data_IF_751605976982
#
_entry.id   IF_751605976982
#
_cell.length_a   1.000
_cell.length_b   1.000
_cell.length_c   1.000
_cell.angle_alpha   90.00
_cell.angle_beta   90.00
_cell.angle_gamma   90.00
#
_symmetry.space_group_name_H-M   'P 1'
#
loop_
_entity.id
_entity.type
_entity.pdbx_description
1 polymer ?
#
# COMPACT_ATOMS: atom_id res chain seq x y z
N UNK A 1 -24.32 -24.03 1.84
CA UNK A 1 -23.12 -23.39 2.81
C UNK A 1 -22.50 -23.05 2.30
N UNK A 2 -21.72 -23.28 1.36
CA UNK A 2 -20.38 -22.73 0.60
C UNK A 2 -20.78 -21.58 -0.26
N UNK A 3 -21.94 -21.62 -1.33
CA UNK A 3 -22.15 -20.41 -2.14
C UNK A 3 -22.10 -19.34 -0.75
N UNK A 4 -22.71 -19.19 -0.23
CA UNK A 4 -23.39 -18.37 1.62
C UNK A 4 -22.02 -17.75 1.83
N UNK A 5 -20.86 -18.68 1.83
CA UNK A 5 -19.71 -17.95 2.37
C UNK A 5 -18.63 -17.28 1.33
N UNK A 6 -18.68 -18.27 -0.37
CA UNK A 6 -18.42 -17.21 -1.56
C UNK A 6 -18.93 -15.80 -1.59
N UNK A 7 -20.35 -15.41 -1.30
CA UNK A 7 -21.12 -14.35 -1.60
C UNK A 7 -20.61 -13.39 -0.33
N UNK A 8 -19.91 -14.15 0.57
CA UNK A 8 -19.55 -13.34 1.79
C UNK A 8 -17.86 -12.60 1.59
N UNK A 9 -17.43 -13.46 1.21
CA UNK A 9 -15.84 -13.07 0.66
C UNK A 9 -15.82 -12.26 -0.41
N UNK A 10 -16.51 -12.69 -1.42
CA UNK A 10 -16.21 -11.92 -2.93
C UNK A 10 -17.27 -10.88 -2.15
N UNK A 11 -17.36 -9.73 -1.67
CA UNK A 11 -17.71 -8.31 -1.82
C UNK A 11 -17.13 -8.13 -2.84
N UNK A 12 -17.43 -6.91 -3.41
CA UNK A 12 -16.59 -5.76 -4.47
C UNK A 12 -15.41 -5.02 -3.10
N UNK A 13 -15.55 -4.91 -2.53
CA UNK A 13 -14.83 -4.36 -1.00
C UNK A 13 -13.85 -4.76 -0.73
N UNK A 14 -13.71 -6.31 -0.67
CA UNK A 14 -12.91 -7.33 -0.28
C UNK A 14 -12.35 -7.59 -1.53
N UNK A 15 -12.74 -7.60 -2.48
CA UNK A 15 -11.69 -8.34 -3.75
C UNK A 15 -10.83 -6.80 -4.33
N UNK A 16 -11.15 -5.99 -4.00
CA UNK A 16 -10.46 -4.77 -4.06
C UNK A 16 -9.60 -4.48 -3.10
N UNK A 17 -9.63 -4.42 -1.50
CA UNK A 17 -8.67 -4.83 -0.47
C UNK A 17 -7.86 -6.09 -0.69
N UNK A 18 -8.15 -6.86 -1.57
CA UNK A 18 -7.26 -8.35 -1.81
C UNK A 18 -6.29 -8.04 -2.87
N UNK A 19 -6.82 -7.29 -3.95
CA UNK A 19 -6.39 -6.47 -4.97
C UNK A 19 -5.43 -5.59 -4.25
N UNK A 20 -5.26 -4.72 -3.85
CA UNK A 20 -4.30 -4.04 -3.04
C UNK A 20 -3.00 -4.49 -2.47
N UNK A 21 -3.51 -6.10 -1.57
CA UNK A 21 -2.86 -6.41 -0.77
C UNK A 21 -1.70 -7.45 -1.21
N UNK A 22 -2.35 -8.07 -2.83
CA UNK A 22 -1.98 -8.41 -3.42
C UNK A 22 -0.55 -7.92 -4.46
N UNK A 23 -0.96 -6.89 -5.06
CA UNK A 23 -0.13 -5.95 -5.98
C UNK A 23 0.95 -5.38 -5.29
N UNK A 24 0.45 -5.34 -4.42
CA UNK A 24 2.03 -4.74 -2.86
C UNK A 24 2.57 -5.69 -2.81
N UNK A 25 2.23 -6.74 -1.91
CA UNK A 25 3.19 -8.60 -1.77
C UNK A 25 4.21 -8.66 -3.25
N UNK A 26 3.65 -8.64 -4.23
CA UNK A 26 3.96 -8.93 -5.84
C UNK A 26 4.85 -7.70 -6.34
N UNK A 27 4.63 -6.89 -6.27
CA UNK A 27 6.02 -5.88 -6.58
C UNK A 27 7.03 -5.92 -5.36
N UNK A 28 6.71 -5.95 -4.03
CA UNK A 28 7.80 -6.43 -3.32
C UNK A 28 8.69 -7.61 -3.77
N UNK A 29 8.02 -8.54 -3.99
CA UNK A 29 8.43 -9.97 -4.83
C UNK A 29 9.37 -9.82 -6.11
N UNK A 30 8.87 -8.98 -6.89
CA UNK A 30 9.44 -8.77 -8.16
C UNK A 30 10.72 -7.16 -8.22
N UNK A 31 10.30 -6.51 -7.44
CA UNK A 31 11.39 -5.92 -6.94
C UNK A 31 12.43 -6.11 -5.89
N UNK A 32 11.92 -6.22 -4.67
CA UNK A 32 12.62 -6.38 -4.08
C UNK A 32 13.98 -7.52 -4.00
N UNK A 33 13.07 -8.60 -3.86
CA UNK A 33 13.70 -10.51 -4.18
C UNK A 33 13.95 -10.48 -5.43
N UNK A 34 13.38 -9.80 -6.48
CA UNK A 34 13.47 -10.04 -7.99
C UNK A 34 14.56 -9.58 -8.78
N UNK A 35 15.13 -8.03 -8.68
CA UNK A 35 16.01 -7.57 -8.87
C UNK A 35 17.31 -7.89 -7.57
N UNK A 36 17.00 -8.05 -7.02
CA UNK A 36 18.24 -8.34 -5.61
C UNK A 36 18.76 -7.20 -4.54
N UNK A 37 17.79 -5.87 -5.09
CA UNK A 37 18.35 -4.56 -4.50
C UNK A 37 18.25 -4.42 -3.33
N UNK A 38 17.42 -4.88 -2.73
CA UNK A 38 17.25 -5.03 -1.18
C UNK A 38 18.39 -5.53 -0.33
N UNK A 39 19.23 -5.98 -0.72
CA UNK A 39 20.82 -6.63 0.07
C UNK A 39 21.93 -5.16 -0.72
N UNK A 40 21.73 -4.66 -1.63
CA UNK A 40 22.74 -3.34 -1.85
C UNK A 40 22.38 -2.12 -1.49
N UNK A 41 21.50 -1.56 -1.32
CA UNK A 41 20.72 -0.70 -0.83
C UNK A 41 19.09 0.02 -0.42
N UNK A 42 19.34 0.52 0.59
CA UNK A 42 17.84 0.45 1.48
C UNK A 42 16.84 1.52 0.48
N UNK A 43 17.52 2.54 0.47
CA UNK A 43 17.20 4.07 -0.57
C UNK A 43 17.13 3.68 -1.64
N UNK A 44 17.42 2.83 -2.67
CA UNK A 44 17.46 2.44 -4.09
C UNK A 44 15.68 1.65 -3.72
N UNK A 45 15.54 0.75 -2.51
CA UNK A 45 14.88 -0.23 -2.61
C UNK A 45 13.46 0.64 -2.33
N UNK A 46 13.84 1.41 -1.53
CA UNK A 46 12.56 2.11 -1.17
C UNK A 46 11.97 3.05 -2.27
N UNK A 47 13.00 3.70 -3.11
CA UNK A 47 12.62 4.44 -3.98
C UNK A 47 12.10 3.82 -5.41
N UNK A 48 12.69 2.24 -5.68
CA UNK A 48 12.07 1.69 -7.22
C UNK A 48 10.83 1.02 -6.48
N UNK A 49 10.65 0.32 -5.06
CA UNK A 49 9.54 -0.15 -4.96
C UNK A 49 8.38 1.09 -4.65
N UNK A 50 8.54 1.99 -3.90
CA UNK A 50 7.78 3.03 -4.19
C UNK A 50 6.96 3.52 -5.49
N UNK A 51 7.62 4.06 -6.10
CA UNK A 51 7.51 4.34 -7.32
C UNK A 51 7.12 2.93 -8.22
N UNK A 52 7.53 2.09 -7.89
CA UNK A 52 6.77 0.91 -8.94
C UNK A 52 5.49 0.25 -8.52
N UNK A 53 5.32 0.39 -7.02
CA UNK A 53 3.95 0.44 -6.32
C UNK A 53 3.14 1.46 -6.90
N UNK A 54 3.60 2.55 -6.70
CA UNK A 54 2.88 3.76 -6.91
C UNK A 54 1.56 4.09 -8.12
N UNK A 55 3.04 3.45 -9.10
CA UNK A 55 2.36 3.42 -10.79
C UNK A 55 1.54 1.82 -10.99
N UNK A 56 1.41 0.96 -10.78
CA UNK A 56 0.73 -0.03 -10.36
C UNK A 56 -0.71 0.02 -9.23
N UNK A 57 -0.64 1.09 -8.84
CA UNK A 57 -1.78 1.75 -8.05
C UNK A 57 -2.44 3.14 -8.78
N UNK A 58 -2.20 3.17 -9.51
CA UNK A 58 -2.22 4.67 -10.13
C UNK A 58 -3.17 3.71 -11.73
N UNK A 59 -2.83 3.06 -12.35
CA UNK A 59 -3.09 2.79 -13.77
C UNK A 59 -3.86 0.99 -13.69
N UNK A 60 -3.54 0.23 -12.33
CA UNK A 60 -4.03 -1.41 -11.99
C UNK A 60 -5.09 -1.19 -10.83
N UNK A 61 -4.64 -0.72 -9.85
CA UNK A 61 -5.40 -1.00 -8.66
C UNK A 61 -6.67 0.23 -8.44
N UNK A 62 -6.18 1.54 -8.49
CA UNK A 62 -6.93 2.34 -8.75
C UNK A 62 -8.02 2.24 -9.61
N UNK A 63 -8.33 2.25 -10.56
CA UNK A 63 -9.15 1.50 -11.66
C UNK A 63 -10.13 0.18 -11.06
N UNK A 64 -9.31 -0.48 -10.54
CA UNK A 64 -10.21 -1.48 -9.94
C UNK A 64 -10.75 -1.37 -8.70
N UNK A 65 -10.11 -0.30 -7.99
CA UNK A 65 -10.77 0.23 -6.66
C UNK A 65 -11.80 1.22 -6.95
N UNK A 66 -12.09 1.80 -7.99
CA UNK A 66 -12.87 2.55 -8.83
C UNK A 66 -14.29 1.67 -8.67
N UNK A 67 -13.70 0.57 -9.70
CA UNK A 67 -15.15 -0.20 -10.85
C UNK A 67 -15.97 -0.99 -9.15
N UNK A 68 -14.88 -1.65 -8.32
CA UNK A 68 -15.66 -2.33 -7.09
C UNK A 68 -15.88 -1.57 -5.78
N UNK A 69 -15.71 -0.29 -5.96
CA UNK A 69 -16.11 0.14 -4.55
C UNK A 69 -17.39 1.02 -4.26
N UNK A 70 -18.27 1.07 -5.79
CA UNK A 70 -19.35 1.11 -5.84
C UNK A 70 -19.75 3.23 -5.53
N UNK A 71 -20.46 3.45 -6.35
CA UNK A 71 -20.89 5.00 -5.88
C UNK A 71 -19.50 6.07 -6.21
N UNK A 72 -19.89 7.31 -6.78
CA UNK A 72 -19.71 8.14 -7.04
C UNK A 72 -17.86 8.70 -7.04
N UNK A 73 -17.27 7.38 -7.30
CA UNK A 73 -15.73 7.44 -8.01
C UNK A 73 -15.73 7.38 -9.40
N UNK A 74 -16.74 6.42 -10.20
CA UNK A 74 -16.43 5.99 -11.38
C UNK A 74 -16.62 7.40 -12.21
N UNK A 75 -17.56 8.41 -11.72
CA UNK A 75 -17.94 9.14 -12.77
C UNK A 75 -16.46 10.24 -12.32
N UNK A 76 -16.21 10.63 -11.15
CA UNK A 76 -14.83 11.45 -10.46
C UNK A 76 -13.78 11.28 -10.93
N UNK A 77 -13.46 9.77 -11.73
CA UNK A 77 -12.12 9.28 -12.23
C UNK A 77 -12.11 9.91 -13.88
N UNK A 78 -13.40 9.68 -14.49
CA UNK A 78 -13.25 9.62 -15.87
C UNK A 78 -13.81 11.04 -16.84
N UNK A 79 -14.06 12.39 -15.99
CA UNK A 79 -14.32 13.41 -16.09
C UNK A 79 -12.85 14.06 -15.68
N UNK A 80 -12.01 13.31 -15.24
CA UNK A 80 -10.68 14.38 -14.85
C UNK A 80 -9.56 14.53 -16.45
N UNK A 81 -10.05 15.96 -16.20
CA UNK A 81 -8.74 16.79 -17.25
C UNK A 81 -7.38 16.20 -17.03
N UNK A 82 -6.67 15.95 -18.03
CA UNK A 82 -5.40 15.07 -18.61
C UNK A 82 -3.90 15.78 -17.53
N UNK A 83 -4.41 16.83 -16.85
CA UNK A 83 -3.19 17.66 -15.79
C UNK A 83 -4.00 17.00 -14.68
N UNK A 84 -5.29 16.98 -14.18
CA UNK A 84 -5.90 16.63 -12.99
C UNK A 84 -5.50 15.07 -12.55
N UNK A 85 -4.91 13.93 -14.22
CA UNK A 85 -4.74 12.76 -14.08
C UNK A 85 -3.33 12.58 -13.93
N UNK A 86 -2.79 13.77 -14.30
CA UNK A 86 -1.11 13.44 -13.75
C UNK A 86 -0.58 13.67 -12.64
N UNK A 87 -1.53 14.90 -11.71
CA UNK A 87 -0.94 14.86 -10.24
C UNK A 87 -1.49 14.34 -9.60
N UNK A 88 -2.46 13.52 -9.41
CA UNK A 88 -3.58 12.33 -9.06
C UNK A 88 -2.37 11.40 -9.16
N UNK A 89 -1.77 10.73 -10.42
CA UNK A 89 -0.58 9.88 -10.45
C UNK A 89 0.38 10.21 -9.60
N UNK A 90 1.13 11.09 -9.88
CA UNK A 90 2.41 11.73 -8.56
C UNK A 90 2.06 11.94 -7.63
N UNK A 91 0.61 12.26 -6.78
CA UNK A 91 0.37 11.68 -5.57
C UNK A 91 0.35 10.27 -5.02
N UNK A 92 -0.10 9.51 -5.90
CA UNK A 92 -0.24 8.02 -5.75
C UNK A 92 1.29 7.26 -5.57
N UNK A 93 2.27 7.83 -6.72
CA UNK A 93 3.88 7.75 -6.24
C UNK A 93 4.19 8.37 -5.17
N UNK A 94 3.90 9.50 -4.57
CA UNK A 94 4.72 10.23 -3.41
C UNK A 94 4.12 9.30 -2.20
N UNK A 95 2.69 8.53 -2.22
CA UNK A 95 1.98 8.15 -1.04
C UNK A 95 2.91 7.11 -1.02
N UNK A 96 2.73 6.05 -2.18
CA UNK A 96 3.10 5.05 -1.74
C UNK A 96 4.75 5.24 -1.55
N UNK A 97 5.87 5.56 -1.73
CA UNK A 97 7.49 5.90 -1.34
C UNK A 97 7.01 5.93 -0.18
N UNK A 98 6.30 7.14 0.55
CA UNK A 98 5.67 7.49 1.89
C UNK A 98 5.46 5.69 2.91
N UNK A 99 4.48 5.24 2.15
CA UNK A 99 4.19 4.17 2.84
C UNK A 99 5.19 3.16 2.71
N UNK A 100 6.08 2.64 1.79
CA UNK A 100 6.98 2.35 1.78
C UNK A 100 8.61 2.41 2.73
N UNK A 101 8.55 4.01 3.14
CA UNK A 101 9.51 3.93 4.25
C UNK A 101 8.74 3.75 5.32
N UNK A 102 7.26 3.85 5.99
CA UNK A 102 6.76 3.68 6.96
C UNK A 102 7.06 1.85 7.23
N UNK A 103 6.68 1.24 6.27
CA UNK A 103 6.74 -0.18 6.60
C UNK A 103 8.41 -0.95 6.56
N UNK A 104 9.24 0.00 6.21
CA UNK A 104 10.81 -0.26 6.45
C UNK A 104 11.58 -0.09 7.71
N UNK A 105 10.87 1.14 8.30
CA UNK A 105 10.37 1.36 9.64
C UNK A 105 9.87 0.42 10.61
N UNK A 106 9.13 0.00 10.46
CA UNK A 106 8.21 -1.33 11.29
C UNK A 106 8.83 -2.14 11.14
N UNK A 107 9.81 -2.70 9.98
CA UNK A 107 10.84 -4.37 9.93
C UNK A 107 12.16 -4.05 10.82
N UNK A 108 12.42 -2.40 10.28
CA UNK A 108 13.42 -2.17 12.04
C UNK A 108 13.16 -2.32 13.08
N UNK A 109 12.03 -1.50 13.48
CA UNK A 109 11.59 -1.43 14.77
C UNK A 109 11.22 -3.29 15.17
N UNK A 110 10.89 -3.86 13.91
CA UNK A 110 10.54 -5.53 14.35
C UNK A 110 11.98 -6.02 14.79
N UNK A 111 12.66 -5.96 13.94
CA UNK A 111 14.12 -6.74 14.08
C UNK A 111 14.51 -6.19 15.53
N UNK A 112 14.64 -4.83 16.06
CA UNK A 112 15.27 -4.51 17.04
C UNK A 112 14.66 -5.21 17.88
N UNK A 113 13.55 -5.30 17.99
CA UNK A 113 12.56 -6.13 19.28
C UNK A 113 13.03 -7.39 19.62
N UNK A 114 13.16 -7.97 18.11
CA UNK A 114 13.57 -9.54 18.54
C UNK A 114 14.87 -9.65 18.77
N UNK A 115 15.73 -8.97 18.25
CA UNK A 115 17.26 -9.04 18.34
C UNK A 115 17.46 -8.88 20.51
N UNK A 116 16.68 -7.81 21.16
CA UNK A 116 16.33 -7.60 22.74
C UNK A 116 16.08 -8.98 22.55
N UNK A 117 14.88 -9.42 22.51
CA UNK A 117 14.26 -10.66 22.63
C UNK A 117 14.94 -12.24 22.76
N UNK A 118 15.66 -12.35 21.99
CA UNK A 118 16.48 -13.38 21.27
C UNK A 118 18.04 -13.33 21.38
N UNK A 119 18.35 -12.21 22.37
CA UNK A 119 19.93 -11.98 22.74
C UNK A 119 20.49 -11.79 21.53
N UNK A 120 20.13 -12.08 20.16
CA UNK A 120 21.04 -12.42 18.76
C UNK A 120 21.64 -10.85 18.47
N UNK A 121 22.82 -11.27 17.29
CA UNK A 121 23.55 -9.77 17.07
C UNK A 121 22.78 -8.92 16.55
N UNK A 122 22.91 -7.45 16.82
CA UNK A 122 22.63 -7.04 15.22
C UNK A 122 22.74 -6.91 14.20
N UNK A 123 23.55 -7.27 13.68
CA UNK A 123 24.40 -8.20 12.06
C UNK A 123 23.65 -8.86 11.28
N UNK A 124 22.39 -9.71 11.70
CA UNK A 124 21.73 -10.50 11.53
C UNK A 124 20.09 -9.84 11.67
N UNK A 125 19.87 -9.51 10.67
CA UNK A 125 17.86 -9.25 10.35
C UNK A 125 17.13 -10.43 11.23
N UNK A 126 16.54 -10.57 11.50
CA UNK A 126 15.74 -11.62 12.21
C UNK A 126 14.80 -12.03 11.19
N UNK A 127 14.11 -11.00 10.62
CA UNK A 127 13.22 -11.05 9.10
C UNK A 127 14.07 -10.55 8.27
N UNK A 128 13.92 -10.72 7.08
CA UNK A 128 14.22 -10.40 5.50
C UNK A 128 13.25 -9.87 5.36
N UNK A 129 12.76 -8.87 5.01
CA UNK A 129 11.16 -8.36 4.39
C UNK A 129 10.80 -9.34 3.51
N UNK A 130 9.14 -9.93 3.55
CA UNK A 130 8.96 -11.06 2.64
C UNK A 130 7.42 -10.38 2.40
N UNK A 131 7.48 -10.66 0.97
CA UNK A 131 6.22 -10.03 0.42
C UNK A 131 5.14 -10.56 0.64
N UNK A 132 4.43 -11.29 1.53
CA UNK A 132 2.83 -11.01 2.39
C UNK A 132 3.09 -9.95 3.44
N UNK A 133 4.16 -10.06 4.34
CA UNK A 133 3.97 -9.35 5.56
C UNK A 133 4.10 -8.13 4.66
N UNK A 134 5.00 -7.88 3.69
CA UNK A 134 4.94 -6.45 3.37
C UNK A 134 3.19 -6.13 2.46
N UNK A 135 2.59 -6.77 1.92
CA UNK A 135 1.38 -6.89 1.41
C UNK A 135 0.46 -6.24 2.73
N UNK A 136 0.71 -7.13 3.75
CA UNK A 136 -0.46 -6.75 4.80
C UNK A 136 -0.05 -5.68 5.41
N UNK A 137 0.97 -5.11 5.40
CA UNK A 137 1.78 -4.20 6.26
C UNK A 137 1.18 -2.64 5.58
N UNK A 138 1.61 -2.80 3.65
CA UNK A 138 1.21 -1.76 2.60
C UNK A 138 -0.32 -1.28 3.06
N UNK A 139 -1.23 -2.09 3.28
CA UNK A 139 -2.51 -2.71 3.08
C UNK A 139 -3.44 -1.45 4.24
N UNK A 140 -2.11 -1.90 5.79
CA UNK A 140 -2.83 -1.26 6.51
C UNK A 140 -2.28 0.06 6.76
N UNK A 141 -1.23 0.27 6.32
CA UNK A 141 -0.46 2.10 6.28
C UNK A 141 -1.50 3.07 4.91
N UNK A 142 -1.93 2.18 3.76
CA UNK A 142 -2.69 2.69 3.01
C UNK A 142 -4.11 3.00 3.27
N UNK A 143 -4.45 2.17 4.61
CA UNK A 143 -5.76 2.31 5.03
C UNK A 143 -5.66 3.19 6.38
N UNK A 144 -4.68 3.41 7.09
CA UNK A 144 -4.68 4.20 7.93
C UNK A 144 -5.09 5.68 7.42
N UNK A 145 -3.86 5.73 6.90
CA UNK A 145 -3.29 7.03 5.93
C UNK A 145 -5.09 7.84 5.48
N UNK A 146 -5.55 7.03 4.40
CA UNK A 146 -7.05 7.11 3.89
C UNK A 146 -8.25 7.50 5.00
N UNK A 147 -8.10 6.98 6.39
CA UNK A 147 -8.77 6.77 7.50
C UNK A 147 -8.45 8.39 8.03
N UNK A 148 -7.66 9.18 8.50
CA UNK A 148 -6.69 10.18 8.87
C UNK A 148 -7.58 11.09 7.82
N UNK A 149 -7.28 11.30 6.35
CA UNK A 149 -7.31 11.99 5.50
C UNK A 149 -8.75 12.21 5.63
N UNK A 150 -9.66 11.06 5.65
CA UNK A 150 -11.22 11.26 5.45
C UNK A 150 -11.82 11.86 7.02
N UNK A 151 -11.10 11.72 7.65
CA UNK A 151 -11.51 12.16 9.50
C UNK A 151 -11.16 13.45 9.68
N UNK A 152 -9.83 14.14 8.60
CA UNK A 152 -9.29 15.19 9.02
C UNK A 152 -10.55 16.20 7.78
N UNK A 153 -10.71 15.93 6.57
CA UNK A 153 -11.82 16.28 6.02
C UNK A 153 -13.21 16.89 6.79
N UNK A 154 -13.57 15.24 7.42
CA UNK A 154 -15.01 15.80 7.95
C UNK A 154 -14.88 16.86 9.23
N UNK A 155 -14.07 17.31 9.63
CA UNK A 155 -13.95 18.13 10.75
C UNK A 155 -13.71 19.11 10.14
N UNK A 156 -13.24 19.48 9.25
CA UNK A 156 -12.60 20.95 7.82
C UNK A 156 -14.49 20.94 7.76
N UNK A 157 -14.96 20.26 7.26
CA UNK A 157 -16.51 20.57 7.23
C UNK A 157 -17.43 21.21 8.00
N UNK A 158 -17.50 20.59 9.20
CA UNK A 158 -17.67 21.42 10.38
C UNK A 158 -17.54 23.03 10.43
N UNK A 159 -16.56 23.17 10.52
CA UNK A 159 -16.03 24.49 10.65
C UNK A 159 -16.54 25.18 9.67
N UNK A 160 -16.38 25.37 8.45
CA UNK A 160 -17.14 26.37 7.36
C UNK A 160 -18.41 26.63 6.95
N UNK A 161 -19.44 25.44 8.50
CA UNK A 161 -20.77 25.26 8.54
C UNK A 161 -21.41 26.17 9.37
#
# INVERSE_FOLDING_TARGET
MIKKIYSKLLTPKNISRFAQFWFAGAMYFLIAWGTGIAKTSLLDLVFFLGVGIGLVDSFIVGPILAEFSGEGTRVKYMERTLGQKIVHRLFSVVKSIFIVILIMFTYQLINAVLQMVFTQSAQTPVIMGEPILFGILYMVYARTLAGIYTWYKSKRSVIYR
#
